data_IF_081147737420
#
_entry.id   IF_081147737420
#
_cell.length_a   1.000
_cell.length_b   1.000
_cell.length_c   1.000
_cell.angle_alpha   90.00
_cell.angle_beta   90.00
_cell.angle_gamma   90.00
#
_symmetry.space_group_name_H-M   'P 1'
#
loop_
_entity.id
_entity.type
_entity.pdbx_description
1 polymer ?
#
# COMPACT_ATOMS: atom_id res chain seq x y z
N UNK A 1 -25.39 -1.87 1.44
CA UNK A 1 -24.00 -1.06 1.77
C UNK A 1 -23.20 -1.48 1.11
N UNK A 2 -22.22 -1.31 0.08
CA UNK A 2 -21.01 -2.23 -0.60
C UNK A 2 -20.08 -1.29 0.09
N UNK A 3 -19.09 -1.73 1.01
CA UNK A 3 -17.74 -0.90 2.05
C UNK A 3 -17.24 -0.50 0.52
N UNK A 4 -17.16 1.14 0.43
CA UNK A 4 -16.43 1.60 -0.24
C UNK A 4 -14.76 1.43 -0.09
N UNK A 5 -14.42 1.29 0.99
CA UNK A 5 -12.77 1.41 1.58
C UNK A 5 -12.88 -0.29 1.69
N UNK A 6 -11.74 -0.19 0.77
CA UNK A 6 -10.91 -1.74 1.15
C UNK A 6 -9.25 -1.12 1.80
N UNK A 7 -9.37 -2.01 2.64
CA UNK A 7 -8.30 -1.84 3.56
C UNK A 7 -7.76 -2.75 3.74
N UNK A 8 -6.06 -3.24 3.67
CA UNK A 8 -5.23 -3.97 4.12
C UNK A 8 -4.21 -4.05 5.05
N UNK A 9 -3.77 -4.89 5.67
CA UNK A 9 -2.63 -4.42 6.53
C UNK A 9 -1.44 -5.10 6.59
N UNK A 10 -0.63 -5.04 6.37
CA UNK A 10 0.98 -6.41 6.81
C UNK A 10 1.96 -5.93 7.59
N UNK A 11 2.65 -6.46 8.10
CA UNK A 11 3.50 -6.40 9.04
C UNK A 11 5.10 -6.77 7.89
N UNK A 12 6.47 -6.04 7.57
CA UNK A 12 7.31 -6.31 7.37
C UNK A 12 8.45 -5.64 7.99
N UNK A 13 9.78 -6.58 8.57
CA UNK A 13 10.68 -6.14 9.27
C UNK A 13 10.64 -5.57 10.53
N UNK A 14 9.14 -5.51 11.34
CA UNK A 14 8.85 -4.70 12.47
C UNK A 14 7.91 -3.68 12.02
N UNK A 15 8.28 -3.23 11.00
CA UNK A 15 7.38 -2.23 10.37
C UNK A 15 5.24 -2.55 10.18
N UNK A 16 4.46 -1.74 10.88
CA UNK A 16 3.24 -2.32 10.22
C UNK A 16 3.21 -1.00 9.82
N UNK A 17 2.39 -1.50 8.21
CA UNK A 17 1.85 -0.84 6.94
C UNK A 17 0.17 -1.09 6.73
N UNK A 18 -0.17 -0.13 6.43
CA UNK A 18 -1.51 -0.33 5.67
C UNK A 18 -1.92 0.17 4.37
N UNK A 19 -2.66 -0.36 3.78
CA UNK A 19 -3.18 0.39 2.23
C UNK A 19 -4.62 0.54 2.33
N UNK A 20 -5.36 1.58 1.83
CA UNK A 20 -6.46 2.08 1.68
C UNK A 20 -6.88 2.12 0.24
N UNK A 21 -7.85 1.63 -0.11
CA UNK A 21 -8.42 2.02 -1.29
C UNK A 21 -9.49 2.38 -1.26
N UNK A 22 -9.90 3.54 -2.14
CA UNK A 22 -11.40 4.04 -1.78
C UNK A 22 -11.65 3.59 -3.61
N UNK A 23 -12.81 3.01 -3.58
CA UNK A 23 -13.72 2.31 -4.79
C UNK A 23 -14.34 3.55 -5.41
N UNK A 24 -14.66 5.00 -5.39
CA UNK A 24 -15.90 5.59 -5.82
C UNK A 24 -14.87 6.45 -6.45
N UNK A 25 -13.45 6.25 -5.50
CA UNK A 25 -12.63 7.37 -6.37
C UNK A 25 -11.20 6.83 -6.97
N UNK A 26 -11.14 5.54 -6.78
CA UNK A 26 -10.10 5.06 -7.19
C UNK A 26 -8.61 5.31 -6.35
N UNK A 27 -8.90 5.88 -5.15
CA UNK A 27 -8.04 6.75 -4.79
C UNK A 27 -7.28 5.43 -3.57
N UNK A 28 -5.78 5.59 -3.67
CA UNK A 28 -5.01 4.55 -2.88
C UNK A 28 -4.06 5.09 -1.47
N UNK A 29 -3.94 4.78 -0.76
CA UNK A 29 -3.14 5.57 0.50
C UNK A 29 -2.53 4.30 1.07
N UNK A 30 -1.24 4.75 1.19
CA UNK A 30 -0.22 3.66 1.93
C UNK A 30 0.25 4.37 3.07
N UNK A 31 0.25 3.75 4.69
CA UNK A 31 0.63 4.30 6.23
C UNK A 31 1.14 3.54 6.18
N UNK A 32 2.61 3.90 6.92
CA UNK A 32 3.21 3.54 7.43
C UNK A 32 3.50 3.81 9.22
N UNK A 33 3.36 2.69 9.64
CA UNK A 33 2.82 3.17 11.37
C UNK A 33 2.33 4.04 11.91
N UNK A 34 1.51 4.09 11.10
CA UNK A 34 0.30 5.14 10.89
C UNK A 34 -0.16 6.33 10.25
N UNK A 35 1.24 6.90 9.85
CA UNK A 35 1.90 7.73 8.51
C UNK A 35 1.67 7.65 7.83
N UNK A 36 1.02 8.43 6.97
CA UNK A 36 0.30 8.30 5.42
C UNK A 36 1.87 8.57 4.43
N UNK A 37 2.12 7.44 3.79
CA UNK A 37 3.41 7.47 3.26
C UNK A 37 3.36 7.80 1.55
N UNK A 38 2.44 7.61 1.60
CA UNK A 38 2.18 7.76 0.06
C UNK A 38 0.25 7.72 -0.43
N UNK A 39 0.29 8.25 -1.63
CA UNK A 39 -1.03 8.79 -1.86
C UNK A 39 -0.73 9.16 -3.72
N UNK A 40 -2.09 7.80 -4.10
CA UNK A 40 -2.02 7.85 -5.34
C UNK A 40 -3.57 7.86 -5.69
N UNK A 41 -3.50 8.98 -7.07
CA UNK A 41 -5.04 9.04 -7.77
C UNK A 41 -4.91 8.11 -9.07
N UNK A 42 -6.47 8.20 -9.83
CA UNK A 42 -6.53 7.22 -11.22
C UNK A 42 -5.38 8.17 -12.04
N UNK A 43 -4.80 7.82 -12.86
CA UNK A 43 -4.80 6.05 -13.37
C UNK A 43 -3.34 5.29 -12.24
N UNK A 44 -2.81 5.90 -11.77
CA UNK A 44 -1.33 5.64 -10.99
C UNK A 44 -1.78 4.70 -10.10
N UNK A 45 -3.12 5.08 -9.19
CA UNK A 45 -2.90 4.26 -8.15
C UNK A 45 -3.61 2.55 -8.97
N UNK A 46 -4.12 2.65 -9.83
CA UNK A 46 -4.67 1.62 -11.03
C UNK A 46 -3.16 0.52 -11.22
N UNK A 47 -2.30 1.11 -11.70
CA UNK A 47 -0.93 0.93 -12.11
C UNK A 47 -0.50 0.37 -11.40
N UNK A 48 -0.28 0.85 -10.28
CA UNK A 48 0.31 0.19 -8.72
C UNK A 48 0.01 -1.18 -8.23
N UNK A 49 -1.63 -1.24 -8.54
CA UNK A 49 -2.43 -2.71 -8.03
C UNK A 49 -2.14 -3.49 -8.70
N UNK A 50 -2.24 -3.13 -10.47
CA UNK A 50 -2.07 -4.29 -11.16
C UNK A 50 -0.45 -4.18 -11.68
N UNK A 51 0.46 -3.78 -11.43
CA UNK A 51 1.61 -4.16 -11.56
C UNK A 51 2.16 -4.65 -9.93
N UNK A 52 1.79 -4.74 -8.62
CA UNK A 52 1.94 -5.64 -7.28
C UNK A 52 0.75 -6.86 -7.89
N UNK A 53 0.02 -6.65 -8.15
CA UNK A 53 -1.04 -8.37 -7.98
C UNK A 53 -0.89 -9.10 -9.27
N UNK A 54 0.52 -8.76 -10.03
CA UNK A 54 0.52 -9.02 -11.37
C UNK A 54 -0.51 -9.73 -12.00
N UNK A 55 -1.01 -8.55 -12.54
CA UNK A 55 -2.26 -8.65 -14.01
C UNK A 55 -3.21 -9.35 -13.54
N UNK A 56 -3.48 -10.28 -12.32
CA UNK A 56 -4.53 -11.79 -12.06
C UNK A 56 -5.45 -11.42 -12.80
N UNK A 57 -6.18 -9.99 -11.82
CA UNK A 57 -7.96 -9.58 -12.22
C UNK A 57 -8.30 -8.06 -12.88
N UNK A 58 -7.69 -8.12 -14.27
CA UNK A 58 -8.00 -7.06 -15.02
C UNK A 58 -9.49 -6.77 -14.90
N UNK A 59 -10.42 -5.56 -14.61
CA UNK A 59 -11.54 -5.31 -14.21
C UNK A 59 -12.23 -5.70 -13.15
N UNK A 60 -11.67 -6.21 -11.99
CA UNK A 60 -12.33 -6.66 -10.67
C UNK A 60 -12.10 -5.58 -9.20
N UNK A 61 -12.39 -4.89 -8.97
CA UNK A 61 -12.36 -3.98 -7.68
C UNK A 61 -11.25 -4.67 -7.04
N UNK A 62 -9.88 -3.68 -6.41
CA UNK A 62 -8.92 -4.66 -5.58
C UNK A 62 -9.67 -5.01 -4.76
N UNK A 63 -9.33 -6.25 -3.76
CA UNK A 63 -9.77 -6.77 -2.50
C UNK A 63 -8.28 -6.79 -1.53
N UNK A 64 -8.43 -7.03 -0.75
CA UNK A 64 -7.75 -7.07 0.49
C UNK A 64 -5.71 -7.67 -0.36
N UNK A 65 -6.10 -9.26 -0.96
CA UNK A 65 -5.07 -10.01 -1.50
C UNK A 65 -4.36 -8.74 -2.27
N UNK A 66 -5.22 -8.16 -3.26
CA UNK A 66 -4.17 -7.26 -4.05
C UNK A 66 -3.63 -6.12 -3.36
N UNK A 67 -4.09 -5.89 -2.42
CA UNK A 67 -3.75 -4.59 -1.68
C UNK A 67 -2.31 -4.96 -0.79
N UNK A 68 -2.72 -6.08 -0.21
CA UNK A 68 -1.37 -6.99 0.38
C UNK A 68 -0.46 -7.28 -0.33
N UNK A 69 -0.58 -7.40 -1.80
CA UNK A 69 0.09 -7.40 -3.16
C UNK A 69 1.16 -5.97 -3.27
N UNK A 70 0.45 -4.80 -3.13
CA UNK A 70 1.11 -3.21 -3.11
C UNK A 70 1.92 -3.52 -1.78
N UNK A 71 1.60 -3.43 -0.62
CA UNK A 71 2.56 -3.33 0.91
C UNK A 71 3.47 -3.84 0.69
N UNK A 72 3.46 -5.42 -0.15
CA UNK A 72 4.73 -6.32 0.08
C UNK A 72 5.71 -5.40 -1.31
N UNK A 73 4.91 -4.86 -2.26
CA UNK A 73 5.77 -4.14 -3.61
C UNK A 73 6.59 -2.91 -2.79
N UNK A 74 5.46 -2.15 -2.19
CA UNK A 74 6.15 -0.80 -1.67
C UNK A 74 7.07 -1.25 -0.64
N UNK A 75 6.94 -1.85 -0.03
CA UNK A 75 7.83 -2.56 1.26
C UNK A 75 9.10 -3.22 0.84
N UNK A 76 9.25 -3.60 0.00
CA UNK A 76 10.02 -4.23 -0.59
C UNK A 76 11.15 -3.73 -1.31
N UNK A 77 10.81 -2.60 -2.19
CA UNK A 77 11.09 -1.35 -2.75
C UNK A 77 12.33 -0.72 -2.17
N UNK A 78 12.01 -0.69 -1.29
CA UNK A 78 12.98 0.50 -0.32
C UNK A 78 13.92 -0.50 0.40
N UNK A 79 15.43 0.07 0.14
CA UNK A 79 16.39 -0.66 0.70
C UNK A 79 16.37 0.96 1.78
N UNK A 80 16.49 -0.24 3.15
CA UNK A 80 16.12 1.00 3.88
C UNK A 80 17.74 1.19 4.29
N UNK A 81 17.40 3.30 4.13
CA UNK A 81 17.93 4.11 5.18
C UNK A 81 17.75 4.19 6.69
N UNK A 82 18.05 2.81 6.88
CA UNK A 82 18.00 3.37 8.61
C UNK A 82 19.14 5.19 8.88
N UNK A 83 17.84 5.40 9.09
CA UNK A 83 18.77 7.23 9.66
C UNK A 83 19.13 6.32 11.48
N UNK A 84 20.48 6.29 10.98
CA UNK A 84 20.84 6.59 12.15
C UNK A 84 20.90 7.84 12.64
N UNK A 85 20.25 8.18 13.76
CA UNK A 85 20.54 9.08 15.18
C UNK A 85 19.88 9.06 15.67
N UNK A 86 20.68 7.92 16.99
CA UNK A 86 19.78 8.91 18.39
C UNK A 86 21.13 7.97 19.51
N UNK A 87 22.19 8.11 19.22
CA UNK A 87 23.57 7.45 19.67
C UNK A 87 24.67 8.87 19.67
N UNK A 88 24.30 9.64 20.77
CA UNK A 88 25.41 10.46 20.45
C UNK A 88 25.40 11.05 22.08
N UNK A 89 26.27 10.10 22.95
CA UNK A 89 26.74 10.40 24.54
C UNK A 89 26.26 11.34 25.28
#
# INVERSE_FOLDING_TARGET
MLNRLTRASAQLNGTAACADFDRDTGRLRIFENGALRFEWFPPHSWFMISSAAGFSKWGCHPGEKELEAVLHEVLSRRPWVETADASVS
#
